data_IF_972729215186
#
_entry.id   IF_972729215186
#
_cell.length_a   1.000
_cell.length_b   1.000
_cell.length_c   1.000
_cell.angle_alpha   90.00
_cell.angle_beta   90.00
_cell.angle_gamma   90.00
#
_symmetry.space_group_name_H-M   'P 1'
#
loop_
_entity.id
_entity.type
_entity.pdbx_description
1 polymer ?
#
# COMPACT_ATOMS: atom_id res chain seq x y z
N UNK A 1 16.46 -56.32 -13.20
CA UNK A 1 15.71 -55.68 -11.60
C UNK A 1 16.52 -54.84 -11.26
N UNK A 2 16.11 -53.50 -11.91
CA UNK A 2 16.52 -52.45 -11.06
C UNK A 2 15.90 -51.82 -9.76
N UNK A 3 16.34 -51.14 -8.61
CA UNK A 3 15.34 -51.00 -7.26
C UNK A 3 15.14 -49.76 -8.00
N UNK A 4 13.51 -49.45 -7.79
CA UNK A 4 12.89 -48.05 -8.23
C UNK A 4 13.58 -47.24 -7.13
N UNK A 5 14.00 -46.46 -7.74
CA UNK A 5 14.01 -44.80 -6.91
C UNK A 5 13.16 -44.34 -5.91
N UNK A 6 13.51 -44.22 -4.21
CA UNK A 6 12.27 -43.24 -3.82
C UNK A 6 12.42 -41.98 -4.44
N UNK A 7 11.25 -41.35 -4.94
CA UNK A 7 11.45 -40.06 -4.66
C UNK A 7 11.55 -39.55 -2.87
N UNK A 8 12.72 -38.68 -2.84
CA UNK A 8 12.98 -38.04 -1.08
C UNK A 8 11.62 -36.76 -1.55
N UNK A 9 10.90 -36.67 -1.14
CA UNK A 9 9.89 -35.56 -1.15
C UNK A 9 10.10 -34.19 -0.68
N UNK A 10 10.89 -33.66 -1.76
CA UNK A 10 11.80 -32.74 -1.68
C UNK A 10 10.52 -31.85 -1.69
N UNK A 11 9.76 -31.19 -0.28
CA UNK A 11 8.87 -30.24 -0.24
C UNK A 11 9.25 -28.94 -1.30
N UNK A 12 8.50 -28.81 -2.61
CA UNK A 12 9.04 -27.70 -3.52
C UNK A 12 8.04 -26.82 -2.48
N UNK A 13 9.35 -25.66 -1.88
CA UNK A 13 8.62 -24.63 -1.54
C UNK A 13 8.98 -23.97 -3.23
N UNK A 14 7.70 -23.69 -3.72
CA UNK A 14 7.79 -23.16 -5.18
C UNK A 14 8.24 -21.96 -5.05
N UNK A 15 9.41 -21.76 -5.96
CA UNK A 15 9.66 -20.10 -6.51
C UNK A 15 8.35 -19.55 -7.13
N UNK A 16 7.10 -19.35 -5.85
CA UNK A 16 6.85 -18.62 -6.53
C UNK A 16 7.14 -17.58 -7.04
N UNK A 17 6.75 -16.45 -8.56
CA UNK A 17 6.72 -15.46 -8.61
C UNK A 17 7.35 -14.64 -7.92
N UNK A 18 8.65 -14.35 -7.51
CA UNK A 18 9.55 -13.49 -6.92
C UNK A 18 8.17 -12.09 -6.12
N UNK A 19 7.51 -11.60 -5.64
CA UNK A 19 6.68 -10.82 -5.10
C UNK A 19 7.25 -9.15 -5.63
N UNK A 20 8.15 -9.14 -6.74
CA UNK A 20 8.58 -7.85 -7.23
C UNK A 20 7.20 -7.02 -7.61
N UNK A 21 6.84 -6.21 -6.53
CA UNK A 21 5.87 -5.32 -6.41
C UNK A 21 5.85 -4.30 -7.42
N UNK A 22 6.39 -4.56 -8.47
CA UNK A 22 6.12 -3.36 -9.75
C UNK A 22 5.14 -3.48 -10.74
N UNK A 23 4.08 -2.80 -10.56
CA UNK A 23 2.73 -1.80 -11.06
C UNK A 23 2.61 -3.03 -11.84
N UNK A 24 0.89 -4.00 -11.64
CA UNK A 24 0.59 -4.84 -12.21
C UNK A 24 0.10 -4.48 -13.65
N UNK A 25 0.87 -5.07 -14.43
CA UNK A 25 0.02 -5.16 -16.06
C UNK A 25 -1.15 -6.14 -16.43
N UNK A 26 -1.95 -6.02 -15.09
CA UNK A 26 -3.06 -6.26 -14.64
C UNK A 26 -4.47 -5.76 -15.03
N UNK A 27 -5.89 -5.79 -15.44
CA UNK A 27 -7.23 -5.29 -15.60
C UNK A 27 -7.44 -4.68 -14.15
N UNK A 28 -8.43 -2.96 -14.84
CA UNK A 28 -9.03 -2.70 -13.00
C UNK A 28 -9.44 -3.56 -12.33
N UNK A 29 -9.88 -3.88 -11.11
CA UNK A 29 -10.41 -4.80 -10.28
C UNK A 29 -12.05 -4.93 -11.04
N UNK A 30 -12.15 -5.95 -11.05
CA UNK A 30 -13.53 -6.31 -12.03
C UNK A 30 -14.68 -5.92 -11.22
N UNK A 31 -14.59 -6.43 -10.26
CA UNK A 31 -15.81 -6.61 -9.13
C UNK A 31 -15.99 -5.56 -8.21
N UNK A 32 -14.67 -4.47 -8.14
CA UNK A 32 -14.56 -3.11 -7.77
C UNK A 32 -15.36 -1.91 -8.48
N UNK A 33 -15.29 -1.56 -9.67
CA UNK A 33 -15.12 -1.17 -10.86
C UNK A 33 -14.04 0.36 -10.97
N UNK A 34 -13.11 -0.22 -10.23
CA UNK A 34 -11.88 1.01 -9.60
C UNK A 34 -11.16 0.92 -11.49
N UNK A 35 -10.77 1.95 -12.22
CA UNK A 35 -10.40 1.85 -13.46
C UNK A 35 -9.16 2.29 -13.17
N UNK A 36 -8.45 2.53 -11.64
CA UNK A 36 -6.94 2.31 -11.47
C UNK A 36 -6.19 1.54 -11.24
N UNK A 37 -4.85 0.97 -11.44
CA UNK A 37 -4.30 0.02 -10.84
C UNK A 37 -4.41 0.03 -9.09
N UNK A 38 -4.61 -0.66 -8.16
CA UNK A 38 -4.62 -0.67 -7.17
C UNK A 38 -3.48 -1.85 -6.65
N UNK A 39 -2.65 -1.85 -5.93
CA UNK A 39 -1.55 -3.09 -4.94
C UNK A 39 -0.97 -2.45 -3.89
N UNK A 40 -0.40 -3.33 -3.08
CA UNK A 40 0.06 -2.90 -1.65
C UNK A 40 0.79 -1.33 -1.45
N UNK A 41 1.11 -1.10 -2.75
CA UNK A 41 1.80 0.54 -2.30
C UNK A 41 0.38 1.32 -2.16
N UNK A 42 -0.74 1.38 -2.91
CA UNK A 42 -1.74 2.19 -2.60
C UNK A 42 -2.37 1.48 -1.16
N UNK A 43 -2.97 0.76 -0.96
CA UNK A 43 -3.52 0.18 0.06
C UNK A 43 -2.43 0.84 1.71
N UNK A 44 -0.80 0.68 1.30
CA UNK A 44 -0.01 0.93 2.23
C UNK A 44 -0.10 2.80 2.28
N UNK A 45 -0.54 3.70 1.15
CA UNK A 45 -0.62 4.94 1.11
C UNK A 45 -1.73 4.97 1.85
N UNK A 46 -3.17 4.48 1.44
CA UNK A 46 -4.27 4.87 1.83
C UNK A 46 -4.52 4.48 3.74
N UNK A 47 -3.69 3.62 3.87
CA UNK A 47 -3.75 3.42 5.59
C UNK A 47 -2.77 3.99 6.32
N UNK A 48 -1.74 4.90 5.98
CA UNK A 48 -1.22 5.78 6.34
C UNK A 48 -1.71 7.38 6.42
N UNK A 49 -2.37 7.81 5.78
CA UNK A 49 -3.52 8.46 5.36
C UNK A 49 -4.38 8.45 6.14
N UNK A 50 -5.19 7.48 6.25
CA UNK A 50 -6.57 7.47 7.27
C UNK A 50 -5.76 7.62 8.73
N UNK A 51 -4.72 6.93 8.93
CA UNK A 51 -4.46 7.12 10.32
C UNK A 51 -4.12 8.42 10.60
N UNK A 52 -3.40 9.05 10.04
CA UNK A 52 -2.82 10.55 10.47
C UNK A 52 -4.65 11.55 10.28
N UNK A 53 -5.35 11.20 9.46
CA UNK A 53 -7.19 11.81 9.36
C UNK A 53 -7.40 11.66 10.45
N UNK A 54 -7.05 10.51 11.32
CA UNK A 54 -7.97 9.73 12.70
C UNK A 54 -7.14 10.72 13.76
N UNK A 55 -6.39 11.20 14.36
CA UNK A 55 -5.76 12.19 14.92
C UNK A 55 -4.22 10.99 15.40
N UNK A 56 -3.79 10.28 14.58
CA UNK A 56 -2.76 9.38 14.13
C UNK A 56 -1.35 9.94 14.63
N UNK A 57 -0.23 9.60 15.00
CA UNK A 57 0.65 10.62 15.19
C UNK A 57 1.77 10.27 14.09
N UNK A 58 2.73 11.12 13.65
CA UNK A 58 3.53 10.92 12.34
C UNK A 58 4.28 9.87 12.72
N UNK A 59 4.56 9.49 14.03
CA UNK A 59 5.79 8.78 14.60
C UNK A 59 5.52 7.26 14.57
N UNK A 60 4.22 7.07 14.78
CA UNK A 60 3.49 5.67 14.93
C UNK A 60 3.00 5.25 13.66
N UNK A 61 2.80 6.02 12.18
CA UNK A 61 2.67 6.17 11.09
C UNK A 61 4.17 5.46 10.24
N UNK A 62 5.08 6.08 10.71
CA UNK A 62 6.68 5.88 10.67
C UNK A 62 6.95 4.17 10.60
N UNK A 63 6.39 4.12 12.05
CA UNK A 63 6.79 2.59 12.59
C UNK A 63 6.29 1.63 12.02
N UNK A 64 4.84 2.13 11.46
CA UNK A 64 3.94 1.05 11.04
C UNK A 64 4.07 0.93 9.41
N UNK A 65 4.86 1.91 9.07
CA UNK A 65 5.46 1.73 7.86
C UNK A 65 6.78 1.49 7.59
N UNK A 66 7.58 1.22 8.42
CA UNK A 66 9.14 0.81 8.61
C UNK A 66 9.60 1.89 7.49
N UNK A 67 9.35 3.05 7.69
CA UNK A 67 10.36 3.88 7.00
C UNK A 67 11.39 4.54 7.91
N UNK A 68 12.60 4.68 7.18
CA UNK A 68 13.87 5.29 7.38
C UNK A 68 13.62 6.77 7.84
N UNK A 69 13.33 7.52 7.39
CA UNK A 69 12.95 8.71 8.06
C UNK A 69 11.31 9.59 7.92
N UNK A 70 10.93 10.32 8.73
CA UNK A 70 10.01 10.74 9.25
C UNK A 70 9.17 11.50 8.13
N UNK A 71 10.32 11.84 6.65
CA UNK A 71 9.67 13.19 5.97
C UNK A 71 9.04 11.84 4.49
N UNK A 72 9.21 10.73 4.91
CA UNK A 72 8.77 9.59 3.14
C UNK A 72 7.19 9.83 4.21
N UNK A 73 6.96 9.60 5.06
CA UNK A 73 6.02 9.50 6.17
C UNK A 73 4.76 10.73 5.72
N UNK A 74 5.52 11.96 5.84
CA UNK A 74 5.00 13.32 5.93
C UNK A 74 4.39 13.09 4.65
N UNK A 75 4.77 13.08 3.00
CA UNK A 75 4.00 13.09 2.54
C UNK A 75 2.54 12.24 2.33
N UNK A 76 2.50 11.53 2.70
CA UNK A 76 0.95 11.06 3.40
C UNK A 76 -0.11 11.76 4.36
N UNK A 77 0.38 12.91 4.83
CA UNK A 77 -0.12 13.26 5.64
C UNK A 77 -1.16 14.52 4.84
N UNK A 78 -2.27 14.54 4.80
CA UNK A 78 -3.32 15.18 4.35
C UNK A 78 -4.00 15.97 5.13
N UNK A 79 -3.89 16.10 6.46
CA UNK A 79 -4.57 16.82 7.74
C UNK A 79 -4.82 18.07 7.20
N UNK A 80 -4.34 18.96 6.40
CA UNK A 80 -3.81 20.24 6.02
C UNK A 80 -4.41 20.29 4.52
N UNK A 81 -4.66 19.52 4.05
CA UNK A 81 -5.75 19.26 2.96
C UNK A 81 -6.73 19.57 2.61
N UNK A 82 -7.86 19.60 3.88
CA UNK A 82 -9.01 19.92 4.15
C UNK A 82 -9.08 21.54 4.18
N UNK A 83 -9.64 21.97 2.93
CA UNK A 83 -10.33 22.97 2.74
C UNK A 83 -11.70 23.36 3.51
N UNK A 84 -10.91 24.54 4.62
CA UNK A 84 -12.26 24.56 5.31
C UNK A 84 -13.39 25.98 4.52
N UNK A 85 -14.64 25.68 5.18
CA UNK A 85 -15.76 26.67 4.69
C UNK A 85 -14.86 28.34 4.06
N UNK A 86 -14.16 28.47 5.33
CA UNK A 86 -14.00 30.11 5.50
C UNK A 86 -13.39 30.14 4.31
N UNK A 87 -12.32 29.39 3.88
CA UNK A 87 -11.23 29.36 2.99
C UNK A 87 -11.97 29.16 1.41
N UNK A 88 -13.20 28.54 1.55
CA UNK A 88 -13.51 28.93 0.17
C UNK A 88 -14.32 30.19 0.16
N UNK A 89 -15.43 30.81 1.43
CA UNK A 89 -15.90 31.58 1.53
C UNK A 89 -14.99 32.66 0.61
N UNK A 90 -13.46 33.57 1.14
CA UNK A 90 -12.57 33.89 0.39
C UNK A 90 -12.91 34.03 -0.94
N UNK A 91 -13.16 33.20 -1.71
CA UNK A 91 -13.04 32.99 -3.01
C UNK A 91 -14.07 33.51 -4.16
N UNK A 92 -15.16 33.98 -2.97
CA UNK A 92 -16.85 34.76 -3.24
C UNK A 92 -16.74 35.87 -3.85
N UNK A 93 -15.47 37.14 -3.23
CA UNK A 93 -15.33 38.63 -3.03
C UNK A 93 -14.71 39.11 -4.26
#
# INVERSE_FOLDING_TARGET
>A
MTPRGVPTDGHQIGQGPSANCQGGRGPPDAHAGIATKIGCHSFRATGITNYLEHDGTLEKAQQMAAHASPRKTKLYDRTNDQVTLDEVEKIRL
#
